data_IF_749362841403
#
_entry.id   IF_749362841403
#
_cell.length_a   1.000
_cell.length_b   1.000
_cell.length_c   1.000
_cell.angle_alpha   90.00
_cell.angle_beta   90.00
_cell.angle_gamma   90.00
#
_symmetry.space_group_name_H-M   'P 1'
#
loop_
_entity.id
_entity.type
_entity.pdbx_description
1 polymer ?
#
# COMPACT_ATOMS: atom_id res chain seq x y z
N UNK A 1 -25.24 1.46 -5.27
CA UNK A 1 -23.52 1.89 -4.42
C UNK A 1 -22.88 2.99 -5.26
N UNK A 2 -22.45 4.20 -4.75
CA UNK A 2 -21.42 5.20 -5.20
C UNK A 2 -20.42 4.29 -6.23
N UNK A 3 -19.70 4.73 -7.30
CA UNK A 3 -18.72 4.72 -8.09
C UNK A 3 -17.38 4.78 -7.66
N UNK A 4 -17.75 5.64 -6.42
CA UNK A 4 -16.54 6.10 -5.92
C UNK A 4 -15.47 5.19 -5.10
N UNK A 5 -14.16 4.96 -5.03
CA UNK A 5 -13.59 4.45 -4.51
C UNK A 5 -13.26 4.70 -3.08
N UNK A 6 -14.54 4.97 -2.41
CA UNK A 6 -14.47 5.65 -0.43
C UNK A 6 -16.05 5.65 -0.12
N UNK A 7 -15.87 5.85 0.70
CA UNK A 7 -17.36 5.78 1.55
C UNK A 7 -17.45 7.46 2.39
N UNK A 8 -18.57 7.97 2.05
CA UNK A 8 -19.45 9.33 2.40
C UNK A 8 -19.85 9.00 3.74
N UNK A 9 -18.91 8.83 4.94
CA UNK A 9 -20.49 9.03 5.59
C UNK A 9 -20.39 10.56 6.49
N UNK A 10 -21.44 10.83 8.02
CA UNK A 10 -21.34 11.86 8.39
C UNK A 10 -20.59 11.90 9.65
N UNK A 11 -20.10 12.95 10.24
CA UNK A 11 -18.83 13.14 11.12
C UNK A 11 -19.68 12.54 12.36
N UNK A 12 -20.64 12.29 12.72
CA UNK A 12 -21.04 11.48 14.13
C UNK A 12 -21.39 10.33 13.90
N UNK A 13 -21.15 9.82 12.58
CA UNK A 13 -21.48 8.19 12.45
C UNK A 13 -20.01 7.07 12.58
N UNK A 14 -20.33 6.04 13.40
CA UNK A 14 -19.41 4.86 12.88
C UNK A 14 -19.50 4.36 11.78
N UNK A 15 -18.31 4.07 10.99
CA UNK A 15 -17.85 4.14 9.88
C UNK A 15 -17.19 2.24 9.80
N UNK A 16 -17.15 1.66 10.67
CA UNK A 16 -15.92 0.50 11.03
C UNK A 16 -17.04 -0.80 11.06
N UNK A 17 -18.60 -0.66 10.31
CA UNK A 17 -19.01 -1.73 10.00
C UNK A 17 -20.36 -1.33 8.57
N UNK A 18 -20.05 -0.76 7.31
CA UNK A 18 -20.36 -0.74 6.95
C UNK A 18 -20.10 -1.63 5.58
N UNK A 19 -21.23 -1.55 4.15
CA UNK A 19 -20.86 -2.61 3.28
C UNK A 19 -19.33 -2.35 2.74
N UNK A 20 -19.26 -1.17 2.66
CA UNK A 20 -18.19 -0.59 2.08
C UNK A 20 -16.34 -1.18 2.90
N UNK A 21 -16.89 -1.01 4.27
CA UNK A 21 -15.55 -1.74 5.03
C UNK A 21 -15.03 -3.00 4.71
N UNK A 22 -16.92 -3.88 4.59
CA UNK A 22 -16.16 -5.25 4.53
C UNK A 22 -16.03 -5.78 3.12
N UNK A 23 -16.65 -5.06 2.09
CA UNK A 23 -15.80 -5.27 0.55
C UNK A 23 -14.36 -4.87 0.59
N UNK A 24 -13.41 -4.11 1.41
CA UNK A 24 -12.15 -3.47 1.50
C UNK A 24 -11.45 -4.69 1.98
N UNK A 25 -12.15 -5.24 3.12
CA UNK A 25 -11.97 -6.14 3.75
C UNK A 25 -11.48 -7.63 3.22
N UNK A 26 -12.55 -7.69 2.04
CA UNK A 26 -12.76 -9.19 1.27
C UNK A 26 -12.02 -9.14 0.26
N UNK A 27 -11.30 -7.63 -0.22
CA UNK A 27 -10.91 -7.74 -2.23
C UNK A 27 -9.54 -6.83 -1.39
N UNK A 28 -8.93 -7.04 0.02
CA UNK A 28 -7.56 -6.42 0.27
C UNK A 28 -7.44 -5.05 -0.30
N UNK A 29 -8.53 -4.27 -0.79
CA UNK A 29 -8.26 -2.92 -1.10
C UNK A 29 -8.38 -1.88 0.04
N UNK A 30 -7.67 -0.83 -0.05
CA UNK A 30 -7.43 0.48 0.82
C UNK A 30 -8.86 0.72 0.97
N UNK A 31 -9.45 0.66 2.60
CA UNK A 31 -10.64 1.56 2.73
C UNK A 31 -10.25 2.90 3.05
N UNK A 32 -10.93 3.89 2.38
CA UNK A 32 -10.86 5.63 2.45
C UNK A 32 -12.34 5.66 2.75
N UNK A 33 -12.59 7.15 3.68
CA UNK A 33 -13.85 7.38 4.29
C UNK A 33 -13.38 9.30 4.04
N UNK A 34 -14.39 9.76 3.82
CA UNK A 34 -14.71 11.06 3.94
C UNK A 34 -16.05 11.17 4.83
N UNK A 35 -15.49 11.81 5.93
CA UNK A 35 -16.10 12.07 7.16
C UNK A 35 -16.61 13.81 7.01
N UNK A 36 -17.84 13.85 6.57
CA UNK A 36 -18.02 15.23 6.37
C UNK A 36 -19.09 15.73 7.39
N UNK A 37 -18.52 17.02 7.92
CA UNK A 37 -18.66 17.95 8.93
C UNK A 37 -19.31 18.84 8.62
N UNK A 38 -20.24 19.93 9.41
CA UNK A 38 -21.37 21.21 8.96
C UNK A 38 -20.15 22.03 7.98
N UNK A 39 -18.88 22.18 8.22
CA UNK A 39 -18.17 23.51 6.78
C UNK A 39 -17.04 23.13 6.20
N UNK A 40 -16.67 21.36 6.67
CA UNK A 40 -14.89 20.26 6.06
C UNK A 40 -15.66 19.17 6.12
N UNK A 41 -14.70 18.80 5.67
CA UNK A 41 -14.61 17.31 5.86
C UNK A 41 -13.04 16.59 6.08
N UNK A 42 -12.70 15.15 6.80
CA UNK A 42 -11.81 14.70 7.07
C UNK A 42 -11.82 13.46 5.89
N UNK A 43 -10.78 13.45 5.43
CA UNK A 43 -10.35 11.93 4.22
C UNK A 43 -9.09 11.00 5.76
N UNK A 44 -9.74 9.87 5.67
CA UNK A 44 -9.68 9.17 6.02
C UNK A 44 -9.10 7.63 5.58
N UNK A 45 -7.76 7.07 5.79
CA UNK A 45 -7.78 5.74 5.42
C UNK A 45 -6.74 5.11 6.36
N UNK A 46 -7.20 4.02 7.05
CA UNK A 46 -7.11 2.86 8.35
C UNK A 46 -6.98 1.90 7.62
N UNK A 47 -5.67 1.18 8.10
CA UNK A 47 -4.70 -0.02 7.78
C UNK A 47 -5.98 -1.34 8.68
N UNK A 48 -7.06 -0.89 8.83
CA UNK A 48 -7.82 -1.91 9.73
C UNK A 48 -8.19 -3.35 8.64
N UNK A 49 -8.12 -2.47 7.85
CA UNK A 49 -9.09 -3.63 6.45
C UNK A 49 -7.94 -4.77 5.35
N UNK A 50 -6.68 -4.16 6.24
CA UNK A 50 -5.71 -5.41 5.01
C UNK A 50 -5.11 -5.92 5.94
N UNK A 51 -4.58 -7.45 5.34
CA UNK A 51 -4.30 -8.13 6.18
C UNK A 51 -2.81 -8.11 7.23
N UNK A 52 -2.24 -8.25 7.75
CA UNK A 52 -0.82 -7.97 8.02
C UNK A 52 0.29 -8.12 7.45
N UNK A 53 0.37 -9.21 6.46
CA UNK A 53 1.69 -9.19 5.19
C UNK A 53 1.27 -7.73 4.53
N UNK A 54 0.55 -6.87 4.45
CA UNK A 54 0.42 -5.42 3.82
C UNK A 54 1.45 -4.49 4.39
N UNK A 55 1.64 -4.45 6.03
CA UNK A 55 1.96 -3.70 6.78
C UNK A 55 3.91 -4.15 6.85
N UNK A 56 4.66 -4.53 6.08
CA UNK A 56 6.17 -5.07 5.91
C UNK A 56 6.08 -3.79 4.71
N UNK A 57 5.36 -3.82 3.65
CA UNK A 57 5.54 -3.28 2.74
C UNK A 57 5.41 -1.58 2.69
N UNK A 58 4.16 -1.14 3.71
CA UNK A 58 4.27 0.27 4.00
C UNK A 58 4.89 0.85 4.88
N UNK A 59 5.31 -0.28 5.89
CA UNK A 59 6.69 -0.07 6.84
C UNK A 59 8.18 0.13 6.07
N UNK A 60 8.31 -0.44 5.34
CA UNK A 60 9.51 -0.15 4.36
C UNK A 60 9.57 1.08 3.72
N UNK A 61 8.24 1.48 2.94
CA UNK A 61 8.36 2.56 2.25
C UNK A 61 7.53 3.80 3.25
N UNK A 62 7.67 3.88 4.42
CA UNK A 62 6.76 4.72 5.01
C UNK A 62 7.25 6.32 4.64
N UNK A 63 8.63 6.51 4.62
CA UNK A 63 9.02 7.80 3.99
C UNK A 63 8.71 8.23 3.19
N UNK A 64 8.84 7.26 1.94
CA UNK A 64 8.16 7.58 0.55
C UNK A 64 6.26 7.66 0.52
N UNK A 65 5.86 7.34 1.14
CA UNK A 65 4.49 7.42 1.40
C UNK A 65 4.10 7.94 2.27
N UNK A 66 4.57 8.68 3.07
CA UNK A 66 4.47 10.36 4.02
C UNK A 66 4.92 11.23 2.85
N UNK A 67 5.86 11.29 1.84
CA UNK A 67 6.49 12.53 1.23
C UNK A 67 5.27 12.55 -0.10
N UNK A 68 4.73 11.30 -0.61
CA UNK A 68 3.41 11.10 -1.69
C UNK A 68 1.68 11.90 -1.40
N UNK A 69 1.83 11.02 -0.03
CA UNK A 69 0.64 11.85 1.29
C UNK A 69 0.58 12.87 1.27
N UNK A 70 1.74 13.53 1.68
CA UNK A 70 1.93 15.24 1.83
C UNK A 70 1.65 15.70 0.22
N UNK A 71 2.32 15.52 -1.05
CA UNK A 71 2.11 16.13 -1.85
C UNK A 71 0.66 15.65 -2.37
N UNK A 72 -0.15 15.03 -1.92
CA UNK A 72 -1.79 15.02 -2.19
C UNK A 72 -2.37 15.94 -1.66
N UNK A 73 -2.18 16.14 0.18
CA UNK A 73 -2.72 16.95 0.90
C UNK A 73 -2.53 18.03 0.25
N UNK A 74 -1.12 18.61 0.14
CA UNK A 74 -0.76 19.71 -0.44
C UNK A 74 -1.68 20.47 -1.26
N UNK A 75 -1.97 20.04 -2.26
CA UNK A 75 -2.84 20.35 -3.77
C UNK A 75 -4.24 20.68 -3.63
N UNK A 76 -4.85 20.07 -2.06
CA UNK A 76 -5.92 20.27 -1.48
C UNK A 76 -6.59 21.45 -0.44
N UNK A 77 -5.43 21.38 -0.01
CA UNK A 77 -5.31 21.63 1.20
C UNK A 77 -5.68 23.37 1.17
N UNK A 78 -6.49 23.61 2.97
CA UNK A 78 -6.51 25.13 2.82
C UNK A 78 -5.84 25.77 4.15
N UNK A 79 -5.60 27.06 4.59
CA UNK A 79 -4.42 27.44 5.93
C UNK A 79 -5.09 26.26 7.15
N UNK A 80 -6.15 25.68 7.17
CA UNK A 80 -7.09 25.26 8.14
C UNK A 80 -7.04 23.73 8.39
N UNK A 81 -6.08 23.18 7.11
CA UNK A 81 -6.28 21.88 6.77
C UNK A 81 -5.02 21.04 7.73
N UNK A 82 -4.80 19.95 7.99
CA UNK A 82 -3.82 19.35 8.82
C UNK A 82 -3.68 17.90 8.07
N UNK A 83 -2.48 17.78 8.24
CA UNK A 83 -2.47 16.21 7.67
C UNK A 83 -1.27 15.48 8.85
N UNK A 84 -2.01 14.36 9.10
CA UNK A 84 -1.80 12.87 10.51
C UNK A 84 -1.24 11.98 9.31
N UNK A 85 -0.08 11.65 9.05
CA UNK A 85 0.74 10.33 8.57
C UNK A 85 1.03 9.74 9.57
N UNK A 86 0.51 8.12 9.89
CA UNK A 86 1.29 7.35 10.42
C UNK A 86 1.33 6.34 9.68
N UNK A 87 2.25 5.04 10.02
CA UNK A 87 2.87 3.78 9.36
C UNK A 87 0.95 3.23 9.12
N UNK A 88 0.01 2.70 9.85
CA UNK A 88 -1.11 2.73 10.08
C UNK A 88 -2.54 3.38 9.51
N UNK A 89 -2.19 4.67 9.07
CA UNK A 89 -3.47 5.71 9.47
C UNK A 89 -2.62 7.24 8.52
N UNK A 90 -3.90 7.12 7.56
CA UNK A 90 -3.37 8.69 6.92
C UNK A 90 -4.79 9.56 6.83
N UNK A 91 -4.37 10.98 7.38
CA UNK A 91 -5.84 11.46 8.05
C UNK A 91 -5.15 12.97 6.86
N UNK A 92 -6.64 13.47 6.11
CA UNK A 92 -6.59 14.98 5.83
C UNK A 92 -7.59 15.98 6.53
N UNK A 93 -7.30 16.63 7.10
CA UNK A 93 -8.30 16.93 7.82
C UNK A 93 -8.33 18.31 7.47
N UNK A 94 -10.14 18.66 7.93
CA UNK A 94 -10.48 20.25 7.63
C UNK A 94 -10.39 20.40 5.92
N UNK A 95 -10.71 19.16 5.17
CA UNK A 95 -10.90 19.86 3.78
C UNK A 95 -12.00 20.66 2.83
N UNK A 96 -12.01 21.27 2.28
CA UNK A 96 -13.21 21.70 1.88
C UNK A 96 -14.06 20.39 1.24
N UNK A 97 -15.30 20.59 1.54
CA UNK A 97 -15.50 19.22 0.90
C UNK A 97 -15.67 18.85 -0.26
N UNK A 98 -15.82 19.58 -1.48
CA UNK A 98 -15.34 19.37 -2.89
C UNK A 98 -14.26 18.58 -2.88
N UNK A 99 -12.89 19.12 -1.99
CA UNK A 99 -11.74 19.04 -2.37
C UNK A 99 -11.09 17.63 -1.93
N UNK A 100 -12.15 17.36 -0.56
CA UNK A 100 -12.13 16.17 0.46
C UNK A 100 -12.28 14.76 -1.00
N UNK A 101 -13.16 14.72 -1.27
CA UNK A 101 -13.86 13.65 -2.56
C UNK A 101 -12.47 13.32 -3.47
N UNK A 102 -12.03 14.60 -4.22
CA UNK A 102 -10.92 14.51 -4.58
C UNK A 102 -9.49 13.78 -4.21
N UNK A 103 -9.10 14.29 -3.08
CA UNK A 103 -7.91 13.80 -2.34
C UNK A 103 -8.43 12.79 -1.84
N UNK A 104 -9.73 12.16 -1.49
CA UNK A 104 -10.05 10.43 -1.50
C UNK A 104 -9.97 9.59 -2.45
N UNK A 105 -9.77 10.20 -3.81
CA UNK A 105 -9.90 8.80 -4.62
C UNK A 105 -8.27 8.79 -4.94
N UNK A 106 -7.34 10.06 -4.94
CA UNK A 106 -6.36 10.08 -5.04
C UNK A 106 -5.23 9.20 -3.55
N UNK A 107 -6.12 9.72 -2.25
CA UNK A 107 -5.32 8.99 -1.21
C UNK A 107 -5.66 6.98 -1.62
N UNK A 108 -6.57 6.35 -1.96
CA UNK A 108 -6.75 5.27 -2.42
C UNK A 108 -5.82 4.88 -3.51
N UNK A 109 -5.96 5.60 -4.40
CA UNK A 109 -5.03 4.90 -5.74
C UNK A 109 -3.45 5.04 -5.03
N UNK A 110 -2.98 5.77 -4.10
CA UNK A 110 -2.00 5.93 -3.72
C UNK A 110 -1.89 5.05 -2.54
N UNK A 111 -2.44 4.54 -1.95
CA UNK A 111 -2.24 3.28 -1.00
C UNK A 111 -2.75 1.74 -2.11
N UNK A 112 -3.20 1.89 -2.65
CA UNK A 112 -3.39 0.62 -3.40
C UNK A 112 -2.62 0.33 -4.35
N UNK A 113 -1.38 1.00 -4.76
CA UNK A 113 -0.06 0.79 -5.24
C UNK A 113 1.14 0.68 -4.12
N UNK A 114 0.72 0.81 -2.94
CA UNK A 114 2.12 -0.21 -1.96
C UNK A 114 1.38 -1.20 -1.44
N UNK A 115 0.22 -1.82 -1.93
CA UNK A 115 -0.32 -3.13 -1.94
C UNK A 115 0.03 -3.94 -2.71
N UNK A 116 0.33 -5.50 -1.79
CA UNK A 116 0.50 -6.22 -2.89
C UNK A 116 -0.42 -6.59 -4.08
N UNK A 117 0.14 -6.80 -5.25
CA UNK A 117 -1.60 -7.35 -6.25
C UNK A 117 -1.82 -8.77 -5.88
N UNK A 118 -2.79 -8.50 -5.77
CA UNK A 118 -3.59 -9.83 -5.25
C UNK A 118 -3.43 -11.19 -6.19
N UNK A 119 -2.94 -10.88 -7.22
CA UNK A 119 -2.83 -11.95 -7.86
C UNK A 119 -1.43 -13.07 -7.91
N UNK A 120 -1.36 -13.23 -6.31
CA UNK A 120 0.17 -14.53 -6.47
C UNK A 120 -0.14 -15.28 -5.70
N UNK A 121 -1.27 -15.80 -5.08
CA UNK A 121 -1.73 -17.02 -4.10
C UNK A 121 -1.32 -17.94 -5.40
N UNK A 122 -0.29 -18.25 -5.87
CA UNK A 122 -0.36 -19.16 -7.01
C UNK A 122 -0.13 -20.68 -5.73
N UNK A 123 -1.70 -21.51 -6.01
CA UNK A 123 -2.02 -22.60 -5.16
C UNK A 123 -1.40 -23.03 -4.95
N UNK A 124 -1.01 -23.88 -3.88
CA UNK A 124 -0.36 -25.51 -4.16
C UNK A 124 -0.70 -26.56 -4.31
N UNK A 125 -0.99 -26.61 -5.53
CA UNK A 125 -1.50 -28.01 -5.38
C UNK A 125 -0.68 -28.98 -5.57
N UNK A 126 -0.78 -29.00 -4.39
CA UNK A 126 0.13 -30.92 -3.78
C UNK A 126 -1.05 -32.08 -4.30
N UNK A 127 -0.69 -32.51 -5.39
CA UNK A 127 -0.82 -34.28 -6.65
C UNK A 127 0.34 -35.35 -6.14
N UNK A 128 -0.57 -35.95 -5.53
CA UNK A 128 0.21 -36.94 -4.94
C UNK A 128 0.70 -37.80 -6.09
N UNK A 129 2.03 -38.23 -6.19
CA UNK A 129 3.13 -39.64 -6.21
C UNK A 129 2.16 -40.23 -7.44
N UNK A 130 3.38 -41.28 -7.97
CA UNK A 130 3.19 -42.64 -9.06
C UNK A 130 2.65 -41.57 -10.39
N UNK A 131 3.76 -41.99 -11.15
CA UNK A 131 4.41 -43.12 -12.48
C UNK A 131 5.97 -43.08 -12.91
N UNK A 132 6.60 -44.07 -12.76
CA UNK A 132 8.06 -44.18 -12.84
C UNK A 132 8.22 -44.52 -14.44
N UNK A 133 9.22 -44.01 -15.04
CA UNK A 133 10.30 -45.08 -15.84
C UNK A 133 11.49 -44.50 -16.71
N UNK A 134 12.79 -44.93 -15.64
CA UNK A 134 13.99 -44.54 -16.45
C UNK A 134 14.16 -44.11 -18.17
N UNK A 135 14.98 -43.10 -18.12
CA UNK A 135 16.21 -43.33 -19.12
C UNK A 135 17.44 -42.67 -19.04
N UNK A 136 18.40 -43.36 -18.69
CA UNK A 136 20.02 -43.40 -18.58
C UNK A 136 20.40 -43.56 -20.46
N UNK A 137 21.08 -42.59 -20.58
CA UNK A 137 22.72 -42.31 -20.97
C UNK A 137 23.05 -41.19 -21.64
N UNK A 138 23.71 -40.30 -20.72
CA UNK A 138 25.28 -40.24 -21.03
C UNK A 138 25.79 -39.74 -21.99
N UNK A 139 25.98 -38.25 -21.72
CA UNK A 139 27.18 -37.92 -22.78
C UNK A 139 27.63 -36.61 -22.01
N UNK A 140 29.57 -36.54 -21.62
CA UNK A 140 30.24 -35.28 -20.72
C UNK A 140 30.25 -34.56 -21.59
N UNK A 141 30.45 -33.00 -21.48
CA UNK A 141 31.80 -32.45 -20.78
C UNK A 141 31.75 -30.98 -20.61
N UNK A 142 32.35 -29.94 -20.17
CA UNK A 142 32.30 -28.80 -19.18
C UNK A 142 33.17 -27.69 -20.00
N UNK A 143 32.52 -26.39 -19.57
CA UNK A 143 32.89 -25.17 -19.59
C UNK A 143 33.00 -24.35 -18.21
N UNK A 144 34.11 -24.57 -17.50
CA UNK A 144 34.68 -23.59 -17.21
C UNK A 144 33.69 -22.32 -16.62
N UNK A 145 34.06 -21.35 -15.62
CA UNK A 145 34.25 -20.66 -14.70
C UNK A 145 33.55 -19.09 -15.36
N UNK A 146 33.27 -17.48 -14.73
CA UNK A 146 33.37 -16.97 -13.31
C UNK A 146 32.01 -16.48 -13.52
N UNK A 147 32.06 -15.29 -12.28
CA UNK A 147 30.89 -14.49 -11.73
C UNK A 147 31.82 -13.39 -11.57
N UNK A 148 30.92 -12.33 -11.75
CA UNK A 148 31.19 -10.46 -11.65
C UNK A 148 30.36 -10.14 -10.76
N UNK A 149 30.89 -10.77 -9.24
CA UNK A 149 31.49 -9.67 -8.56
C UNK A 149 30.70 -7.95 -8.13
N UNK A 150 29.88 -8.51 -6.82
CA UNK A 150 29.46 -7.25 -6.08
C UNK A 150 30.58 -5.95 -6.41
N UNK A 151 30.45 -4.99 -6.12
CA UNK A 151 31.00 -3.73 -6.16
C UNK A 151 30.25 -3.10 -4.87
N UNK A 152 31.29 -3.51 -3.92
CA UNK A 152 31.40 -2.87 -2.47
C UNK A 152 32.57 -1.65 -2.49
N UNK A 153 32.01 -0.76 -2.78
CA UNK A 153 33.05 0.38 -2.21
C UNK A 153 33.27 0.89 -0.86
N UNK A 154 33.98 0.38 0.36
CA UNK A 154 34.12 0.88 1.33
C UNK A 154 35.72 1.73 1.64
N UNK A 155 34.71 3.02 1.98
CA UNK A 155 35.93 4.11 2.43
C UNK A 155 37.63 4.33 2.73
N UNK A 156 37.26 5.62 2.04
CA UNK A 156 38.51 6.21 2.23
C UNK A 156 38.41 7.47 3.50
N UNK A 157 38.36 7.74 4.75
CA UNK A 157 38.62 8.82 5.60
C UNK A 157 39.96 9.30 4.78
N UNK A 158 39.80 10.56 5.09
CA UNK A 158 40.99 11.85 4.99
C UNK A 158 40.64 12.56 6.26
N UNK A 159 42.37 12.44 7.47
CA UNK A 159 42.26 13.52 8.74
C UNK A 159 43.01 14.65 8.15
N UNK A 160 42.48 15.91 8.64
CA UNK A 160 43.52 16.98 9.14
C UNK A 160 43.12 18.51 8.15
N UNK A 161 42.47 19.21 8.70
CA UNK A 161 43.21 20.49 8.61
C UNK A 161 42.80 21.19 10.43
#
# INVERSE_FOLDING_TARGET
>A
MSDAPFELVDAKDSFIDSDWFHHCRETHTPFVVVRSGEHSADVLWDYITLPPECDAGLRENLSALEQDARAIFDRYAIPESYLRVKATLIGFDRLPFDRAKSAAAELYHLIAAYLPDAEAEDVPSGGTAHERLTQTDARSDPATSAPLQLWVEAASTSSAA
#
